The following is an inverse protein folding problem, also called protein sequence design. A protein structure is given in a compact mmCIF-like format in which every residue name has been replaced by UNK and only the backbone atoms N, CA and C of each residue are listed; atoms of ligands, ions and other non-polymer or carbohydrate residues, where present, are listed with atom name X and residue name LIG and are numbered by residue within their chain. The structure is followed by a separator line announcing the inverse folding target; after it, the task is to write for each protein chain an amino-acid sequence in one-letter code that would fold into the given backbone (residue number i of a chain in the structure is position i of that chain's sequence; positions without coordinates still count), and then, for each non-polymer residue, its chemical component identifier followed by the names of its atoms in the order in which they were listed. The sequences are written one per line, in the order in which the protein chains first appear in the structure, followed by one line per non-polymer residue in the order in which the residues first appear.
data_IF_186909986954
#
_entry.id   IF_186909986954
#
_cell.length_a   1.000
_cell.length_b   1.000
_cell.length_c   1.000
_cell.angle_alpha   90.00
_cell.angle_beta   90.00
_cell.angle_gamma   90.00
#
_symmetry.space_group_name_H-M   'P 1'
#
loop_
_entity.id
_entity.type
_entity.pdbx_description
1 polymer ?
#
# COMPACT_ATOMS: atom_id res chain seq x y z
N UNK A 1 23.14 -8.02 -5.46
CA UNK A 1 22.08 -8.34 -5.93
C UNK A 1 21.07 -7.11 -6.04
N UNK A 2 19.98 -7.28 -7.61
CA UNK A 2 19.76 -6.32 -7.61
C UNK A 2 18.93 -5.75 -6.86
N UNK A 3 19.03 -4.69 -6.02
CA UNK A 3 18.28 -3.62 -4.90
C UNK A 3 16.58 -3.20 -5.39
N UNK A 4 16.27 -3.82 -6.74
CA UNK A 4 14.73 -4.02 -7.44
C UNK A 4 13.92 -4.97 -7.13
N UNK A 5 12.96 -4.38 -6.77
CA UNK A 5 11.60 -5.22 -6.11
C UNK A 5 10.50 -4.56 -6.46
N UNK A 6 9.27 -5.47 -6.58
CA UNK A 6 8.16 -5.41 -6.26
C UNK A 6 7.71 -5.07 -4.88
N UNK A 7 6.23 -5.00 -4.76
CA UNK A 7 5.62 -4.21 -3.42
C UNK A 7 5.55 -5.76 -2.54
N UNK A 8 5.64 -7.01 -3.28
CA UNK A 8 5.36 -8.54 -2.17
C UNK A 8 6.56 -9.18 -2.45
N UNK A 9 7.60 -9.14 -3.31
CA UNK A 9 8.97 -9.93 -3.20
C UNK A 9 9.57 -8.68 -1.89
N UNK A 10 9.48 -7.06 -1.57
CA UNK A 10 9.72 -6.15 -0.93
C UNK A 10 9.00 -6.55 0.67
N UNK A 11 7.82 -6.89 0.72
CA UNK A 11 7.06 -7.37 2.06
C UNK A 11 7.60 -8.61 2.57
N UNK A 12 7.72 -9.67 1.70
CA UNK A 12 8.36 -10.97 1.84
C UNK A 12 9.63 -10.96 2.52
N UNK A 13 10.99 -9.97 2.56
CA UNK A 13 11.95 -9.94 3.38
C UNK A 13 12.16 -9.85 4.46
N UNK A 14 10.70 -9.21 4.57
CA UNK A 14 10.79 -8.71 6.86
C UNK A 14 9.24 -9.09 7.25
N UNK A 15 9.58 -8.93 8.51
CA UNK A 15 8.21 -9.50 9.24
C UNK A 15 7.34 -8.64 9.14
N UNK A 16 7.91 -7.10 9.25
CA UNK A 16 7.31 -5.47 9.70
C UNK A 16 7.30 -4.46 8.23
N UNK A 17 6.84 -3.99 7.67
CA UNK A 17 7.40 -2.78 7.35
C UNK A 17 6.56 -1.12 7.98
N UNK A 18 7.24 -0.76 8.64
CA UNK A 18 6.64 0.34 9.58
C UNK A 18 7.10 1.54 8.09
N UNK A 19 5.98 2.23 9.04
CA UNK A 19 6.55 4.20 8.77
C UNK A 19 6.10 4.23 10.04
N UNK A 20 7.43 5.21 10.05
CA UNK A 20 7.91 5.53 11.23
C UNK A 20 6.90 7.09 12.01
N UNK A 21 7.19 7.40 13.06
CA UNK A 21 6.47 8.45 13.81
C UNK A 21 6.77 9.73 13.98
N UNK A 22 8.00 10.09 12.67
CA UNK A 22 8.37 11.49 12.02
C UNK A 22 7.93 11.65 10.86
N UNK A 23 7.34 10.37 10.51
CA UNK A 23 6.84 10.73 8.92
C UNK A 23 5.73 11.75 8.91
N UNK A 24 5.30 12.55 7.41
CA UNK A 24 3.71 13.21 7.85
C UNK A 24 2.64 11.61 7.13
N UNK A 25 1.56 12.73 7.44
CA UNK A 25 0.52 11.52 7.16
C UNK A 25 0.44 11.35 5.60
N UNK A 26 -0.53 10.16 5.26
CA UNK A 26 -0.62 9.74 4.10
C UNK A 26 -1.53 10.94 3.57
N UNK A 27 -0.57 11.65 2.25
CA UNK A 27 -1.43 12.43 1.25
C UNK A 27 -1.76 12.53 -0.16
N UNK A 28 -1.80 11.42 -0.36
CA UNK A 28 -2.13 11.88 -1.68
C UNK A 28 -3.42 11.08 -2.05
N UNK A 29 -4.04 10.72 -0.58
CA UNK A 29 -5.41 10.48 -1.28
C UNK A 29 -6.52 12.10 -1.14
N UNK A 30 -5.54 12.77 -0.27
CA UNK A 30 -6.31 14.29 0.08
C UNK A 30 -7.04 14.76 -1.44
N UNK A 31 -8.52 15.67 -1.02
CA UNK A 31 -9.05 16.04 -1.98
C UNK A 31 -7.86 17.15 -2.60
N UNK A 32 -7.32 18.26 -2.27
CA UNK A 32 -6.48 19.13 -3.21
C UNK A 32 -5.27 18.35 -3.22
N UNK A 33 -5.01 16.63 -3.81
CA UNK A 33 -3.78 16.12 -4.53
C UNK A 33 -4.57 15.36 -5.59
N UNK A 34 -5.87 16.02 -5.56
CA UNK A 34 -6.31 15.17 -7.01
C UNK A 34 -5.59 14.98 -8.46
N UNK A 35 -4.99 16.53 -8.95
CA UNK A 35 -4.04 15.64 -9.88
C UNK A 35 -2.87 14.91 -9.69
N UNK A 36 -2.48 15.45 -8.88
CA UNK A 36 -0.91 14.20 -8.00
C UNK A 36 -1.63 12.75 -8.43
N UNK A 37 -2.51 12.72 -7.56
CA UNK A 37 -3.24 11.19 -7.27
C UNK A 37 -3.42 11.34 -8.88
N UNK A 38 -4.20 11.34 -9.35
CA UNK A 38 -4.79 10.60 -10.82
C UNK A 38 -3.67 10.46 -11.55
N UNK A 39 -2.69 11.21 -11.87
CA UNK A 39 -1.73 11.35 -12.56
C UNK A 39 -0.80 9.91 -12.55
N UNK A 40 -0.16 9.92 -11.00
CA UNK A 40 0.14 8.71 -10.29
C UNK A 40 -0.83 7.28 -11.00
N UNK A 41 -2.12 6.92 -10.83
CA UNK A 41 -2.82 6.44 -11.13
C UNK A 41 -2.92 6.01 -12.46
N UNK A 42 -3.25 7.00 -13.05
CA UNK A 42 -2.64 6.44 -14.99
C UNK A 42 -1.88 6.24 -15.30
N UNK A 43 -0.58 5.98 -14.62
CA UNK A 43 0.70 6.09 -14.72
C UNK A 43 0.68 4.56 -14.75
N UNK A 44 0.36 3.79 -13.36
CA UNK A 44 0.09 2.93 -12.85
C UNK A 44 -0.72 1.73 -13.67
N UNK A 45 -1.68 2.59 -13.90
CA UNK A 45 -3.63 1.77 -15.08
C UNK A 45 -3.23 1.37 -16.02
N UNK A 46 -2.09 2.42 -16.66
CA UNK A 46 -1.39 2.17 -18.20
C UNK A 46 -0.46 0.96 -18.27
N UNK A 47 0.45 0.70 -17.26
CA UNK A 47 1.32 0.33 -16.71
C UNK A 47 0.63 -1.65 -16.66
N UNK A 48 -0.14 -1.13 -16.10
CA UNK A 48 -0.79 -2.64 -15.91
C UNK A 48 -1.94 -3.19 -17.15
N UNK A 49 -2.35 -2.44 -17.94
CA UNK A 49 -3.15 -2.59 -19.18
C UNK A 49 -1.79 -2.98 -20.35
N UNK A 50 -1.55 -2.23 -20.69
CA UNK A 50 0.02 -2.49 -21.32
C UNK A 50 0.86 -4.11 -21.10
N UNK A 51 0.33 -4.27 -19.85
CA UNK A 51 1.51 -5.14 -19.09
C UNK A 51 2.92 -5.04 -19.72
N UNK A 52 3.39 -3.72 -19.34
CA UNK A 52 4.63 -3.06 -19.25
C UNK A 52 5.31 -2.81 -17.69
N UNK A 53 6.74 -2.70 -17.76
CA UNK A 53 7.78 -2.47 -16.92
C UNK A 53 7.61 -0.98 -16.65
N UNK A 54 7.24 -0.54 -15.12
CA UNK A 54 7.57 1.22 -14.47
C UNK A 54 8.32 0.33 -13.15
N UNK A 55 9.61 1.88 -13.39
CA UNK A 55 9.94 1.30 -12.17
C UNK A 55 9.89 3.03 -11.57
N UNK A 56 9.58 2.94 -10.60
CA UNK A 56 9.38 4.17 -9.29
C UNK A 56 10.92 4.00 -8.96
N UNK A 57 10.62 5.25 -8.49
CA UNK A 57 12.09 6.02 -7.73
C UNK A 57 12.61 4.86 -6.53
N UNK A 58 13.65 5.82 -5.72
CA UNK A 58 14.23 5.33 -4.56
C UNK A 58 12.87 5.05 -3.24
N UNK A 59 12.87 3.84 -2.35
CA UNK A 59 12.74 3.74 -1.41
C UNK A 59 13.59 3.40 -0.48
N UNK A 60 13.55 4.37 0.74
CA UNK A 60 14.68 4.08 1.43
C UNK A 60 14.57 4.26 3.16
N UNK A 61 14.93 3.35 3.83
CA UNK A 61 14.60 3.11 5.14
C UNK A 61 15.88 2.83 6.46
N UNK A 62 15.75 2.34 7.56
CA UNK A 62 16.32 1.35 8.27
C UNK A 62 16.00 0.22 8.56
N UNK A 63 17.48 -0.82 8.41
CA UNK A 63 16.88 -2.39 8.57
C UNK A 63 16.70 -2.15 10.20
N UNK A 64 16.11 -3.28 11.13
CA UNK A 64 15.90 -3.67 12.17
C UNK A 64 16.08 -4.89 12.25
N UNK A 65 17.36 -5.72 12.92
CA UNK A 65 17.75 -7.28 12.95
C UNK A 65 17.48 -7.55 14.33
N UNK A 66 17.29 -8.96 14.09
CA UNK A 66 17.30 -9.47 15.58
C UNK A 66 18.85 -9.96 16.14
N UNK A 67 18.64 -10.76 16.83
CA UNK A 67 19.64 -11.12 17.83
C UNK A 67 20.32 -12.49 16.69
N UNK A 68 20.08 -12.80 15.90
CA UNK A 68 21.11 -13.83 15.11
C UNK A 68 20.68 -12.95 13.48
N UNK A 69 21.02 -11.91 13.66
CA UNK A 69 21.52 -10.35 12.35
C UNK A 69 20.43 -10.99 11.00
N UNK A 70 19.03 -11.27 11.55
CA UNK A 70 17.93 -11.74 10.45
C UNK A 70 17.59 -10.26 10.60
N UNK A 71 16.73 -9.74 9.03
CA UNK A 71 16.36 -8.86 8.99
C UNK A 71 14.67 -8.81 9.77
N UNK A 72 14.13 -8.23 10.52
CA UNK A 72 12.59 -8.35 10.85
C UNK A 72 11.79 -7.13 10.39
N UNK A 73 12.36 -5.93 10.76
CA UNK A 73 11.76 -4.48 10.38
C UNK A 73 12.37 -3.87 9.48
N UNK A 74 11.36 -3.14 8.62
CA UNK A 74 12.11 -2.27 7.84
C UNK A 74 11.23 -0.84 7.96
N UNK A 75 12.12 -0.29 8.53
CA UNK A 75 11.49 1.87 8.91
C UNK A 75 11.93 2.82 7.66
N UNK A 76 10.44 2.93 6.93
CA UNK A 76 10.41 4.08 5.68
C UNK A 76 11.19 5.44 6.16
N UNK A 77 12.14 5.88 5.30
CA UNK A 77 12.34 7.11 5.93
C UNK A 77 11.70 8.12 4.09
N UNK A 78 11.43 7.33 3.25
CA UNK A 78 11.13 7.68 1.80
C UNK A 78 10.56 6.70 1.60
N UNK A 79 9.40 7.16 0.55
CA UNK A 79 8.57 6.44 -0.12
C UNK A 79 7.53 5.73 0.27
N UNK A 80 7.09 6.57 1.24
CA UNK A 80 6.29 5.52 2.01
C UNK A 80 5.06 6.42 1.61
N UNK A 81 4.32 7.24 0.85
CA UNK A 81 3.45 8.07 0.32
C UNK A 81 2.77 6.71 -1.39
N UNK A 82 4.35 6.31 -1.52
CA UNK A 82 3.99 5.60 -2.88
C UNK A 82 3.89 4.15 -2.20
N UNK A 83 4.34 3.59 -1.36
CA UNK A 83 4.35 2.26 -0.61
C UNK A 83 2.88 2.59 -0.08
N UNK A 84 2.44 3.08 0.75
CA UNK A 84 1.16 2.83 0.87
C UNK A 84 -0.06 2.82 -0.12
N UNK A 85 0.01 3.54 -1.27
CA UNK A 85 -0.87 3.73 -2.54
C UNK A 85 -0.80 2.46 -2.98
N UNK A 86 0.78 1.65 -3.49
CA UNK A 86 0.74 0.58 -3.71
C UNK A 86 -0.01 -0.51 -2.81
N UNK A 87 -0.08 -0.51 -1.56
CA UNK A 87 -0.43 -1.39 -0.38
C UNK A 87 -2.03 -1.41 -0.74
N UNK A 88 -2.80 -0.37 -1.44
CA UNK A 88 -3.77 -0.07 -1.27
C UNK A 88 -4.24 -0.92 -2.73
N UNK A 89 -3.59 -0.75 -3.78
CA UNK A 89 -3.80 -1.16 -5.43
C UNK A 89 -3.78 -2.38 -5.61
N UNK A 90 -3.15 -3.04 -4.91
CA UNK A 90 -2.80 -4.52 -4.39
C UNK A 90 -3.55 -5.03 -3.91
N UNK A 91 -4.02 -4.52 -2.11
CA UNK A 91 -5.46 -5.06 -1.94
C UNK A 91 -6.46 -5.02 -2.43
N UNK A 92 -6.77 -3.90 -3.52
CA UNK A 92 -7.81 -3.78 -4.00
C UNK A 92 -8.15 -4.47 -5.77
N UNK A 93 -6.85 -4.68 -6.21
CA UNK A 93 -6.85 -5.49 -7.36
C UNK A 93 -7.16 -6.88 -7.10
N UNK A 94 -6.57 -7.45 -5.80
CA UNK A 94 -6.51 -8.77 -5.23
C UNK A 94 -7.60 -9.50 -5.01
N UNK A 95 -8.82 -8.40 -4.17
CA UNK A 95 -10.14 -8.25 -4.11
C UNK A 95 -10.77 -8.97 -5.15
N UNK A 96 -10.91 -7.79 -6.40
CA UNK A 96 -11.45 -7.52 -7.33
C UNK A 96 -11.32 -9.13 -8.52
N UNK A 97 -10.10 -9.63 -8.32
CA UNK A 97 -9.91 -10.91 -8.93
C UNK A 97 -10.00 -11.86 -8.17
N UNK A 98 -10.36 -12.18 -6.96
CA UNK A 98 -10.59 -13.35 -6.20
C UNK A 98 -8.89 -13.89 -5.96
N UNK A 99 -8.01 -13.16 -5.83
CA UNK A 99 -6.49 -13.18 -5.40
C UNK A 99 -6.11 -12.73 -3.94
N UNK A 100 -7.31 -12.59 -3.05
CA UNK A 100 -6.69 -12.44 -1.04
C UNK A 100 -6.89 -13.51 -1.06
N UNK A 101 -5.67 -14.27 -1.17
CA UNK A 101 -5.52 -15.99 -0.03
C UNK A 101 -4.91 -15.56 0.93
N UNK A 102 -4.71 -16.51 1.97
CA UNK A 102 -4.00 -16.11 3.13
C UNK A 102 -2.25 -15.82 2.78
N UNK A 103 -1.55 -16.25 1.76
CA UNK A 103 -0.71 -15.67 1.39
C UNK A 103 -0.93 -14.11 1.18
N UNK A 104 -1.59 -13.64 0.77
CA UNK A 104 -1.50 -12.04 0.13
C UNK A 104 -1.83 -11.48 1.66
N UNK A 105 -2.62 -11.48 2.08
CA UNK A 105 -3.56 -11.28 3.48
C UNK A 105 -2.26 -11.47 4.39
N UNK A 106 -1.08 -12.50 4.61
CA UNK A 106 -0.29 -12.39 5.46
C UNK A 106 0.64 -11.23 4.77
N UNK A 107 1.13 -11.21 3.94
CA UNK A 107 2.38 -10.60 3.29
C UNK A 107 1.93 -8.87 3.22
N UNK A 108 0.47 -8.19 2.96
CA UNK A 108 -0.01 -7.30 3.53
C UNK A 108 -0.09 -6.75 5.01
N UNK A 109 -0.51 -7.73 5.24
CA UNK A 109 -0.59 -7.37 7.26
C UNK A 109 0.67 -7.17 7.77
N UNK A 110 1.66 -7.33 7.00
CA UNK A 110 3.07 -6.72 7.75
C UNK A 110 3.35 -5.66 7.63
N UNK A 111 2.06 -4.49 6.64
CA UNK A 111 2.13 -2.70 6.57
C UNK A 111 2.06 -2.22 7.93
N UNK A 112 2.25 -1.09 8.61
CA UNK A 112 2.04 -0.97 9.72
C UNK A 112 2.49 0.55 9.83
N UNK A 113 1.65 1.50 10.61
CA UNK A 113 1.85 2.47 11.15
C UNK A 113 2.54 3.32 12.61
N UNK A 114 3.48 3.61 12.55
CA UNK A 114 4.26 3.27 14.25
C UNK A 114 2.90 4.50 15.20
N UNK A 115 3.00 5.57 14.80
CA UNK A 115 1.92 6.20 15.86
C UNK A 115 0.70 6.83 15.45
N UNK A 116 0.35 6.12 14.93
CA UNK A 116 -1.00 6.36 14.25
C UNK A 116 -1.83 4.70 14.62
N UNK A 117 -2.34 4.20 15.68
CA UNK A 117 -2.78 3.18 16.01
C UNK A 117 -3.87 2.72 15.25
N UNK A 118 -4.72 3.91 15.14
CA UNK A 118 -6.18 3.83 14.19
C UNK A 118 -5.51 3.37 12.99
N UNK A 119 -4.26 3.79 12.18
CA UNK A 119 -4.42 4.14 11.02
C UNK A 119 -3.74 2.34 10.58
N UNK A 120 -2.69 1.75 11.53
CA UNK A 120 -2.08 0.80 11.62
C UNK A 120 -3.09 -0.30 12.00
N UNK A 121 -4.29 -0.09 12.47
CA UNK A 121 -4.96 -1.46 13.10
C UNK A 121 -6.53 -1.20 11.61
N UNK A 122 -6.80 -0.19 10.89
CA UNK A 122 -7.20 0.66 9.54
C UNK A 122 -6.50 -0.70 8.77
N UNK A 123 -5.54 -0.45 8.71
CA UNK A 123 -4.36 -1.40 7.73
C UNK A 123 -4.56 -2.61 7.43
N UNK A 124 -4.63 -3.22 8.88
CA UNK A 124 -5.03 -4.48 9.29
C UNK A 124 -5.91 -5.10 9.12
N UNK A 125 -6.88 -4.71 9.57
CA UNK A 125 -8.58 -4.73 9.15
C UNK A 125 -8.11 -5.27 7.97
N UNK A 126 -8.38 -4.21 7.13
CA UNK A 126 -8.37 -4.00 5.48
C UNK A 126 -7.71 -4.91 4.77
N UNK A 127 -6.28 -5.26 5.04
CA UNK A 127 -5.53 -6.54 4.68
C UNK A 127 -6.66 -7.75 4.61
N UNK A 128 -7.20 -8.09 5.71
CA UNK A 128 -8.00 -9.26 5.84
C UNK A 128 -9.18 -9.04 5.46
N UNK A 129 -9.25 -8.08 4.58
CA UNK A 129 -11.07 -7.87 4.48
C UNK A 129 -11.03 -7.99 3.11
N UNK A 130 -12.03 -9.22 2.89
CA UNK A 130 -12.33 -9.63 0.84
C UNK A 130 -13.71 -8.47 0.78
N UNK A 131 -13.12 -7.60 -0.31
CA UNK A 131 -14.31 -6.34 -0.25
C UNK A 131 -14.78 -6.86 -1.63
N UNK A 132 -16.07 -7.11 -1.39
CA UNK A 132 -17.79 -7.34 -2.82
C UNK A 132 -17.54 -6.12 -3.45
N UNK A 133 -17.79 -5.80 -4.52
CA UNK A 133 -18.28 -4.79 -4.97
C UNK A 133 -19.76 -4.48 -5.11
N UNK A 134 -20.68 -3.08 -4.62
CA UNK A 134 -21.97 -3.42 -4.81
C UNK A 134 -22.42 -2.31 -5.76
N UNK A 135 -23.27 -2.64 -6.65
CA UNK A 135 -23.67 -1.82 -7.93
C UNK A 135 -23.78 0.01 -7.15
N UNK A 136 -23.74 0.45 -8.08
CA UNK A 136 -24.06 2.20 -7.07
C UNK A 136 -22.91 2.79 -6.02
N UNK A 137 -22.49 1.69 -5.62
CA UNK A 137 -21.23 2.24 -4.11
C UNK A 137 -20.05 1.87 -4.27
N UNK A 138 -19.40 3.51 -4.19
CA UNK A 138 -17.98 3.15 -3.96
C UNK A 138 -17.47 2.22 -2.75
N UNK A 139 -16.42 1.74 -2.73
CA UNK A 139 -15.53 1.11 -1.88
C UNK A 139 -15.44 2.03 -0.30
N UNK A 140 -15.19 3.05 -0.06
CA UNK A 140 -15.32 3.66 1.09
C UNK A 140 -16.39 3.84 1.68
N UNK A 141 -17.74 3.75 0.87
CA UNK A 141 -19.28 3.96 1.50
C UNK A 141 -19.64 2.03 1.66
N UNK A 142 -19.07 1.70 1.30
CA UNK A 142 -19.48 -0.08 1.28
C UNK A 142 -18.51 -0.08 2.56
N UNK A 143 -16.99 0.29 2.48
CA UNK A 143 -16.71 -0.28 3.90
C UNK A 143 -17.16 0.46 4.97
N UNK A 144 -17.43 1.70 5.18
CA UNK A 144 -18.30 2.35 5.90
C UNK A 144 -19.72 1.54 6.35
N UNK A 145 -20.60 1.12 5.76
CA UNK A 145 -21.75 0.32 5.97
C UNK A 145 -21.71 -1.18 6.68
N UNK A 146 -20.72 -1.99 5.79
CA UNK A 146 -20.65 -3.00 6.05
C UNK A 146 -19.65 -3.74 7.60
N UNK A 147 -18.98 -2.63 7.61
CA UNK A 147 -17.49 -3.34 8.35
C UNK A 147 -18.06 -3.32 10.10
N UNK A 148 -18.33 -4.54 10.38
CA UNK A 148 -18.03 -4.40 12.19
C UNK A 148 -16.87 -4.26 12.64
N UNK A 149 -15.61 -4.32 11.77
CA UNK A 149 -14.52 -3.10 12.23
C UNK A 149 -14.13 -2.26 11.95
N UNK A 150 -14.97 -1.21 11.58
CA UNK A 150 -14.90 -0.16 11.35
C UNK A 150 -15.57 1.18 12.18
N UNK A 151 -14.48 1.18 13.24
CA UNK A 151 -14.75 2.00 14.22
C UNK A 151 -14.93 3.60 14.20
N UNK A 152 -15.85 4.31 15.08
CA UNK A 152 -16.03 5.76 14.63
C UNK A 152 -14.88 6.59 15.00
N UNK A 153 -13.37 6.37 15.57
CA UNK A 153 -12.35 6.88 15.87
C UNK A 153 -11.85 6.68 14.42
N UNK A 154 -12.03 6.15 13.47
CA UNK A 154 -11.21 5.77 11.81
C UNK A 154 -11.35 7.11 11.51
N UNK A 155 -13.15 7.53 11.45
CA UNK A 155 -13.18 8.68 10.92
C UNK A 155 -13.30 10.18 11.50
N UNK A 156 -12.23 10.04 12.12
CA UNK A 156 -11.13 11.42 12.70
C UNK A 156 -9.98 11.09 12.31
N UNK A 157 -9.58 9.96 11.54
CA UNK A 157 -7.96 10.10 11.05
C UNK A 157 -7.58 10.35 9.93
N UNK A 158 -6.91 11.76 9.42
CA UNK A 158 -6.54 12.04 8.00
C UNK A 158 -6.27 11.22 7.29
N UNK A 159 -5.47 10.13 7.88
CA UNK A 159 -4.86 9.23 6.69
C UNK A 159 -5.69 8.62 6.51
N UNK A 160 -6.58 7.42 6.97
CA UNK A 160 -7.73 6.59 7.08
C UNK A 160 -8.64 7.44 5.77
N UNK A 161 -9.30 8.86 5.70
CA UNK A 161 -10.21 9.36 5.22
C UNK A 161 -9.13 9.42 3.58
N UNK A 162 -7.87 9.66 3.68
CA UNK A 162 -6.84 9.60 2.76
C UNK A 162 -6.55 8.70 1.99
N UNK A 163 -6.67 7.22 2.23
CA UNK A 163 -6.77 5.89 2.21
C UNK A 163 -7.87 5.66 1.63
N UNK A 164 -9.46 6.01 2.16
CA UNK A 164 -10.64 5.57 1.31
C UNK A 164 -10.76 6.40 0.36
N UNK A 165 -10.31 7.80 0.12
CA UNK A 165 -10.20 8.32 -1.07
C UNK A 165 -9.32 7.25 -2.36
N UNK A 166 -8.36 7.13 -1.79
CA UNK A 166 -7.28 6.83 -3.03
C UNK A 166 -7.89 5.30 -3.39
N UNK A 167 -8.94 4.41 -2.44
CA UNK A 167 -9.14 3.10 -2.98
C UNK A 167 -10.61 3.75 -3.72
N UNK A 168 -11.12 4.54 -3.50
CA UNK A 168 -12.16 5.15 -4.34
C UNK A 168 -11.60 5.59 -6.21
N UNK A 169 -10.48 6.08 -6.14
CA UNK A 169 -9.64 6.58 -7.13
C UNK A 169 -9.61 5.10 -7.97
N UNK A 170 -8.74 4.38 -7.16
CA UNK A 170 -8.42 3.07 -7.63
C UNK A 170 -10.00 2.10 -8.14
N UNK A 171 -10.60 2.14 -7.15
CA UNK A 171 -12.09 1.72 -8.29
C UNK A 171 -12.31 2.02 -9.50
N UNK A 172 -12.25 3.74 -9.36
CA UNK A 172 -12.69 3.98 -11.04
C UNK A 172 -11.96 3.77 -11.67
N UNK A 173 -10.59 3.77 -11.58
CA UNK A 173 -9.81 3.26 -12.46
C UNK A 173 -9.66 1.73 -13.35
N UNK A 174 -9.68 1.29 -12.44
CA UNK A 174 -10.04 0.11 -12.20
C UNK A 174 -11.14 -0.55 -13.25
N UNK A 175 -12.47 -0.46 -13.06
CA UNK A 175 -13.16 -0.19 -14.13
C UNK A 175 -13.60 -0.09 -15.31
N UNK A 176 -12.51 1.15 -15.48
CA UNK A 176 -12.16 1.59 -16.53
C UNK A 176 -11.03 0.23 -17.55
N UNK A 177 -11.09 -0.64 -17.26
CA UNK A 177 -9.87 -1.74 -17.41
C UNK A 177 -11.04 -2.88 -18.17
N UNK A 178 -12.18 -2.92 -18.21
CA UNK A 178 -13.29 -3.50 -19.31
C UNK A 178 -12.97 -5.08 -18.72
N UNK A 179 -12.92 -5.20 -17.61
CA UNK A 179 -12.54 -6.77 -17.10
C UNK A 179 -10.87 -7.42 -17.54
N UNK A 180 -10.45 -6.92 -17.89
CA UNK A 180 -8.97 -7.50 -17.76
C UNK A 180 -8.44 -7.67 -16.53
N UNK A 181 -7.19 -8.73 -16.32
CA UNK A 181 -7.10 -9.43 -15.46
C UNK A 181 -5.85 -8.63 -15.07
N UNK A 182 -5.42 -7.95 -13.95
CA UNK A 182 -4.48 -7.18 -13.78
C UNK A 182 -3.21 -7.74 -12.72
N UNK A 183 -3.55 -8.60 -11.68
CA UNK A 183 -2.96 -9.16 -10.92
C UNK A 183 -1.60 -9.61 -10.92
N UNK A 184 -1.27 -10.23 -12.29
CA UNK A 184 -0.22 -10.70 -12.78
C UNK A 184 0.66 -9.04 -12.71
N UNK A 185 0.25 -8.28 -13.39
CA UNK A 185 0.94 -7.10 -13.94
C UNK A 185 1.52 -6.51 -12.74
N UNK A 186 0.96 -6.40 -11.50
CA UNK A 186 1.20 -5.59 -10.41
C UNK A 186 2.80 -5.95 -10.12
N UNK A 187 3.18 -7.45 -10.32
CA UNK A 187 4.78 -7.59 -10.07
C UNK A 187 5.44 -6.49 -11.12
N UNK A 188 4.96 -5.88 -12.06
CA UNK A 188 6.02 -4.90 -13.20
C UNK A 188 6.28 -3.89 -12.29
N UNK A 189 5.62 -3.54 -11.74
CA UNK A 189 5.52 -2.43 -10.86
C UNK A 189 6.27 -2.33 -9.80
N UNK A 190 8.03 -1.58 -10.22
CA UNK A 190 9.22 -2.01 -9.45
C UNK A 190 9.69 -0.57 -8.58
N UNK A 191 10.66 -0.91 -7.86
CA UNK A 191 11.23 0.40 -6.75
C UNK A 191 12.49 -0.27 -6.33
N UNK A 192 13.94 0.58 -6.44
CA UNK A 192 15.00 0.68 -5.89
C UNK A 192 14.63 0.56 -4.37
N UNK A 193 14.97 -0.50 -3.39
CA UNK A 193 15.09 -0.68 -1.89
C UNK A 193 16.68 -0.05 -1.75
N UNK A 194 16.98 1.23 -0.85
CA UNK A 194 17.93 1.61 -0.20
C UNK A 194 17.86 0.71 1.32
N UNK A 195 19.21 0.59 1.44
CA UNK A 195 18.81 0.20 3.13
C UNK A 195 20.19 1.23 3.92
N UNK A 196 19.97 2.24 4.40
CA UNK A 196 20.76 3.03 5.14
C UNK A 196 22.49 2.41 5.99
N UNK A 197 22.00 1.57 6.38
CA UNK A 197 22.98 0.83 7.07
C UNK A 197 24.30 0.38 6.23
N UNK A 198 23.40 0.15 4.78
CA UNK A 198 25.11 -0.49 3.72
C UNK A 198 25.79 0.97 3.77
N UNK A 199 25.15 1.92 4.17
CA UNK A 199 26.08 3.61 3.63
C UNK A 199 26.91 3.82 4.84
N UNK A 200 26.49 3.33 6.09
CA UNK A 200 27.22 3.39 7.45
C UNK A 200 26.26 4.90 7.91
N UNK A 201 25.28 4.98 7.00
CA UNK A 201 24.69 6.07 8.24
C UNK A 201 23.07 5.63 8.69
N UNK A 202 24.00 5.21 10.04
CA UNK A 202 23.39 5.09 11.41
C UNK A 202 23.09 6.52 11.96
N UNK A 203 21.32 6.97 12.05
CA UNK A 203 20.99 7.97 13.31
C UNK A 203 21.49 7.85 14.34
N UNK A 204 22.71 8.77 14.72
CA UNK A 204 22.98 8.57 16.31
C UNK A 204 22.35 10.07 16.71
#
# INVERSE_FOLDING_TARGET
MSNRKNLIEFFSEYKEIRIPRIQRAYAQGRKNEYFIRNSFLDDLFKTLKENDSLELNYVYGNVVKDKQDNPILFELLDGQQRITTLFLLHWYIACRENKLDDKMVETLSKFRYETRHTSSDFCEALSKYHYIPIEEELPSQTIHKQFKWYFKSFDLDSTIDSMLRMIDAIHEHYNECDGMELFAALNNIQFYVLKLDDFGLSEE
#
